data_IF_519163744480
#
_entry.id   IF_519163744480
#
_cell.length_a   1.000
_cell.length_b   1.000
_cell.length_c   1.000
_cell.angle_alpha   90.00
_cell.angle_beta   90.00
_cell.angle_gamma   90.00
#
_symmetry.space_group_name_H-M   'P 1'
#
loop_
_entity.id
_entity.type
_entity.pdbx_description
1 polymer ?
#
# COMPACT_ATOMS: atom_id res chain seq x y z
N UNK A 1 -5.24 22.01 -1.71
CA UNK A 1 -5.98 20.39 -2.97
C UNK A 1 -6.25 19.19 -2.85
N UNK A 2 -6.18 19.12 -1.06
CA UNK A 2 -6.48 17.69 -0.47
C UNK A 2 -8.02 17.23 -0.72
N UNK A 3 -9.17 18.72 -0.84
CA UNK A 3 -10.18 18.19 -0.91
C UNK A 3 -10.68 17.38 -2.43
N UNK A 4 -9.62 18.31 -3.29
CA UNK A 4 -10.25 17.03 -4.95
C UNK A 4 -9.68 16.06 -4.99
N UNK A 5 -8.51 15.51 -4.30
CA UNK A 5 -8.06 13.68 -4.22
C UNK A 5 -8.72 13.13 -3.20
N UNK A 6 -9.55 13.57 -2.70
CA UNK A 6 -10.92 12.75 -1.72
C UNK A 6 -12.35 12.37 -2.86
N UNK A 7 -12.88 13.33 -3.61
CA UNK A 7 -14.01 13.15 -4.49
C UNK A 7 -13.69 12.23 -5.94
N UNK A 8 -11.96 11.64 -5.74
CA UNK A 8 -12.12 11.13 -6.75
C UNK A 8 -12.96 9.39 -6.89
N UNK A 9 -13.60 9.16 -8.63
CA UNK A 9 -13.75 7.91 -8.41
C UNK A 9 -13.24 6.56 -7.80
N UNK A 10 -13.28 5.10 -7.34
CA UNK A 10 -12.43 4.30 -6.29
C UNK A 10 -11.46 3.82 -8.05
N UNK A 11 -11.92 3.83 -8.49
CA UNK A 11 -11.20 2.82 -10.09
C UNK A 11 -10.20 4.34 -10.52
N UNK A 12 -10.53 5.32 -10.32
CA UNK A 12 -9.03 5.63 -10.76
C UNK A 12 -7.89 6.32 -9.17
N UNK A 13 -8.20 5.99 -8.10
CA UNK A 13 -7.68 5.91 -7.36
C UNK A 13 -7.04 4.71 -6.78
N UNK A 14 -7.72 3.68 -7.45
CA UNK A 14 -6.93 2.46 -7.62
C UNK A 14 -5.85 2.27 -8.75
N UNK A 15 -6.00 2.89 -9.72
CA UNK A 15 -5.31 3.13 -10.93
C UNK A 15 -3.80 3.97 -10.70
N UNK A 16 -3.96 4.79 -10.22
CA UNK A 16 -3.19 5.71 -9.20
C UNK A 16 -2.32 4.97 -8.13
N UNK A 17 -2.85 4.60 -7.38
CA UNK A 17 -2.18 4.26 -6.01
C UNK A 17 -1.60 2.32 -6.20
N UNK A 18 -2.03 1.69 -6.80
CA UNK A 18 -1.70 0.39 -7.26
C UNK A 18 -0.21 0.32 -7.90
N UNK A 19 -0.59 1.75 -9.17
CA UNK A 19 0.31 1.72 -10.00
C UNK A 19 2.01 2.44 -9.23
N UNK A 20 1.49 3.66 -8.22
CA UNK A 20 2.82 4.23 -7.54
C UNK A 20 3.23 2.94 -6.29
N UNK A 21 2.49 2.23 -5.80
CA UNK A 21 2.90 0.74 -5.01
C UNK A 21 4.35 -0.39 -5.80
N UNK A 22 4.42 -0.03 -7.14
CA UNK A 22 5.27 -0.58 -7.77
C UNK A 22 6.78 -0.44 -7.59
N UNK A 23 6.77 0.88 -7.04
CA UNK A 23 7.76 1.70 -6.60
C UNK A 23 8.38 0.84 -4.77
N UNK A 24 8.00 0.42 -4.78
CA UNK A 24 8.05 -0.08 -3.19
C UNK A 24 8.27 -1.85 -3.14
N UNK A 25 9.40 -2.12 -3.18
CA UNK A 25 10.13 -3.18 -3.36
C UNK A 25 10.28 -4.46 -2.36
N UNK A 26 9.24 -5.04 -1.77
CA UNK A 26 9.19 -5.63 -0.74
C UNK A 26 8.26 -7.14 -1.13
N UNK A 27 8.17 -7.13 -2.41
CA UNK A 27 7.57 -8.09 -3.62
C UNK A 27 7.87 -8.04 -4.57
N UNK A 28 8.04 -9.49 -5.79
CA UNK A 28 8.23 -9.42 -6.70
C UNK A 28 6.75 -8.80 -7.49
N UNK A 29 6.63 -8.12 -8.35
CA UNK A 29 5.80 -7.96 -9.21
C UNK A 29 5.94 -8.45 -10.53
N UNK A 30 5.23 -8.92 -11.12
CA UNK A 30 5.14 -9.28 -12.21
C UNK A 30 5.20 -8.19 -13.07
N UNK A 31 5.94 -8.10 -14.28
CA UNK A 31 6.05 -6.80 -15.08
C UNK A 31 4.94 -6.63 -16.23
N UNK A 32 3.71 -7.98 -16.42
CA UNK A 32 3.38 -8.24 -17.29
C UNK A 32 2.42 -6.79 -17.53
N UNK A 33 2.17 -6.40 -18.69
CA UNK A 33 1.39 -5.38 -18.92
C UNK A 33 0.61 -5.72 -20.63
N UNK A 34 -0.75 -6.22 -20.46
CA UNK A 34 -1.00 -6.55 -22.03
C UNK A 34 -2.67 -6.58 -21.71
N UNK A 35 -3.15 -5.59 -22.57
CA UNK A 35 -4.50 -4.92 -21.99
C UNK A 35 -5.27 -6.30 -23.46
N UNK A 36 -6.93 -6.52 -22.91
CA UNK A 36 -7.81 -7.44 -23.10
C UNK A 36 -7.89 -7.00 -24.82
N UNK A 37 -7.76 -7.81 -25.74
CA UNK A 37 -8.24 -7.43 -27.05
C UNK A 37 -9.59 -8.00 -27.62
N UNK A 38 -10.36 -7.35 -28.43
CA UNK A 38 -11.73 -7.47 -28.46
C UNK A 38 -12.04 -9.51 -29.12
N UNK A 39 -12.34 -10.22 -28.26
CA UNK A 39 -12.72 -11.49 -28.79
C UNK A 39 -11.50 -12.71 -28.24
N UNK A 40 -10.70 -12.04 -27.42
CA UNK A 40 -9.78 -12.68 -26.70
C UNK A 40 -10.44 -12.96 -25.34
N UNK A 41 -9.56 -14.18 -24.27
CA UNK A 41 -9.83 -14.21 -23.27
C UNK A 41 -9.19 -13.56 -22.41
N UNK A 42 -9.03 -12.67 -21.25
CA UNK A 42 -8.29 -12.12 -20.24
C UNK A 42 -7.35 -11.10 -20.97
N UNK A 43 -7.04 -10.44 -19.64
CA UNK A 43 -5.76 -9.22 -19.60
C UNK A 43 -5.11 -9.50 -18.20
N UNK A 44 -3.78 -8.51 -18.65
CA UNK A 44 -2.70 -8.37 -17.94
C UNK A 44 -2.69 -7.22 -17.35
N UNK A 45 -2.64 -6.58 -16.15
CA UNK A 45 -2.47 -5.67 -15.82
C UNK A 45 -0.98 -5.32 -15.50
N UNK A 46 -0.23 -4.53 -15.04
CA UNK A 46 1.28 -4.25 -14.54
C UNK A 46 1.94 -3.80 -13.03
N UNK A 47 -0.12 -3.23 -12.80
CA UNK A 47 -0.03 -3.05 -11.28
C UNK A 47 -1.26 -3.77 -10.68
N UNK A 48 -1.43 -3.57 -9.31
CA UNK A 48 -2.19 -3.84 -8.51
C UNK A 48 -2.26 -5.50 -7.86
N UNK A 49 -1.74 -6.36 -8.22
CA UNK A 49 -1.35 -7.52 -7.48
C UNK A 49 0.23 -8.02 -7.77
N UNK A 50 0.93 -7.98 -6.73
CA UNK A 50 1.88 -8.63 -6.65
C UNK A 50 2.24 -10.20 -6.06
N UNK A 51 2.80 -11.24 -5.83
CA UNK A 51 3.27 -12.72 -5.36
C UNK A 51 3.63 -12.45 -3.97
N UNK A 52 3.38 -13.34 -2.96
CA UNK A 52 4.45 -13.84 -2.11
C UNK A 52 4.84 -14.95 -1.67
N UNK A 53 5.58 -15.28 -0.91
CA UNK A 53 5.59 -16.96 -0.85
C UNK A 53 5.40 -17.12 0.85
N UNK A 54 4.64 -18.08 0.87
CA UNK A 54 4.77 -18.69 2.12
C UNK A 54 5.94 -19.30 2.52
N UNK A 55 6.25 -19.88 4.24
CA UNK A 55 7.83 -20.59 4.24
C UNK A 55 7.31 -22.19 3.59
N UNK A 56 6.04 -22.22 3.35
CA UNK A 56 5.56 -23.81 2.38
C UNK A 56 5.87 -24.06 1.38
N UNK A 57 6.55 -22.73 1.01
CA UNK A 57 6.80 -22.73 -0.71
C UNK A 57 5.20 -22.42 -1.82
N UNK A 58 4.00 -22.22 -0.80
CA UNK A 58 3.27 -21.73 -2.04
C UNK A 58 3.04 -20.48 -2.19
N UNK A 59 2.88 -19.85 -3.22
CA UNK A 59 3.19 -18.76 -4.07
C UNK A 59 0.99 -18.22 -3.63
N UNK A 60 1.06 -17.02 -3.17
CA UNK A 60 0.13 -16.15 -2.45
C UNK A 60 -0.17 -14.94 -3.54
N UNK A 61 -1.15 -14.13 -4.00
CA UNK A 61 -1.33 -13.03 -4.48
C UNK A 61 -2.24 -12.11 -3.07
N UNK A 62 -1.92 -11.04 -3.90
CA UNK A 62 -1.98 -10.29 -3.07
C UNK A 62 -2.19 -8.49 -3.60
N UNK A 63 -3.39 -8.31 -3.22
CA UNK A 63 -3.87 -7.07 -4.08
C UNK A 63 -2.77 -5.44 -2.98
N UNK A 64 -1.39 -5.22 -3.93
CA UNK A 64 -0.38 -4.53 -3.71
C UNK A 64 -1.05 -2.95 -3.86
N UNK A 65 -1.50 -2.32 -2.57
CA UNK A 65 -1.91 -0.44 -2.87
C UNK A 65 -0.78 0.38 -1.85
N UNK A 66 -0.86 1.33 -1.90
CA UNK A 66 -0.55 2.75 -1.31
C UNK A 66 -2.32 3.21 -0.80
N UNK A 67 -2.21 3.49 0.79
CA UNK A 67 -3.11 4.06 1.37
C UNK A 67 -3.49 5.56 0.59
N UNK A 68 -1.98 6.51 0.73
CA UNK A 68 -2.09 6.96 -0.11
C UNK A 68 -0.90 7.63 -0.97
N UNK A 69 -0.54 7.94 -1.46
CA UNK A 69 0.99 8.75 -2.61
C UNK A 69 1.00 10.07 -2.48
N UNK A 70 0.07 11.06 -1.15
CA UNK A 70 0.56 12.40 -0.82
C UNK A 70 1.05 12.40 0.10
N UNK A 71 2.65 12.71 0.19
CA UNK A 71 3.93 12.77 1.03
C UNK A 71 3.67 14.09 1.76
N UNK A 72 3.98 14.24 2.99
CA UNK A 72 4.38 15.85 3.61
C UNK A 72 6.12 15.82 3.58
N UNK A 73 6.80 14.64 3.03
CA UNK A 73 8.16 14.63 2.69
C UNK A 73 8.34 14.88 1.25
N UNK A 74 9.85 15.11 1.22
CA UNK A 74 10.99 15.55 0.28
C UNK A 74 11.89 14.34 -0.35
N UNK A 75 11.85 13.33 0.21
CA UNK A 75 13.25 12.62 0.06
C UNK A 75 13.45 12.68 -1.79
N UNK A 76 14.36 12.87 -1.95
CA UNK A 76 14.43 12.67 -3.35
C UNK A 76 15.29 11.79 -4.26
N UNK A 77 15.33 10.77 -3.58
CA UNK A 77 14.87 9.14 -3.75
C UNK A 77 13.63 8.36 -4.40
N UNK A 78 12.48 9.60 -3.55
CA UNK A 78 11.43 9.26 -3.86
C UNK A 78 10.75 9.27 -4.90
N UNK A 79 9.44 8.56 -5.63
CA UNK A 79 8.98 9.03 -6.41
C UNK A 79 7.55 9.77 -6.41
N UNK A 80 6.85 9.33 -4.92
CA UNK A 80 6.27 10.30 -4.47
C UNK A 80 6.03 11.48 -3.71
N UNK A 81 7.63 11.68 -3.02
CA UNK A 81 8.17 13.11 -3.00
C UNK A 81 7.45 14.07 -3.03
N UNK A 82 7.18 15.44 -2.30
CA UNK A 82 6.14 16.62 -2.05
C UNK A 82 6.09 17.35 -3.52
N UNK A 83 7.55 17.14 -3.83
CA UNK A 83 7.98 18.09 -4.73
C UNK A 83 7.68 17.45 -6.63
N UNK A 84 7.16 16.38 -6.37
CA UNK A 84 7.17 16.16 -7.59
C UNK A 84 5.78 15.47 -8.37
N UNK A 85 5.71 16.26 -9.63
CA UNK A 85 4.42 16.17 -10.30
C UNK A 85 3.93 15.24 -10.69
N UNK A 86 3.30 13.86 -10.42
CA UNK A 86 2.35 12.66 -10.21
C UNK A 86 1.28 13.22 -9.30
N UNK A 87 0.61 11.91 -10.15
CA UNK A 87 -1.54 11.86 -9.83
C UNK A 87 -0.87 11.37 -8.67
N UNK A 88 -2.18 12.45 -7.79
CA UNK A 88 -2.53 12.10 -6.42
C UNK A 88 -3.43 11.27 -6.12
N UNK A 89 -3.33 10.15 -5.18
CA UNK A 89 -5.02 9.92 -4.21
C UNK A 89 -4.71 9.40 -3.17
N UNK A 90 -5.81 9.37 -2.40
CA UNK A 90 -6.00 8.69 -0.94
C UNK A 90 -7.31 8.11 -0.91
N UNK A 91 -7.32 6.63 -0.12
CA UNK A 91 -8.57 5.97 0.17
C UNK A 91 -8.53 6.39 1.81
N UNK A 92 -9.74 6.35 1.67
CA UNK A 92 -10.35 5.79 3.35
C UNK A 92 -10.13 4.78 3.56
N UNK A 93 -10.08 4.39 5.01
CA UNK A 93 -10.16 3.21 5.23
C UNK A 93 -11.21 2.10 4.83
N UNK A 94 -12.45 2.71 5.24
CA UNK A 94 -13.60 2.01 4.18
C UNK A 94 -13.46 1.57 2.65
N UNK A 95 -12.63 2.68 1.98
CA UNK A 95 -12.53 1.77 0.91
C UNK A 95 -11.41 1.36 0.41
N UNK A 96 -10.57 1.06 1.21
CA UNK A 96 -9.57 -0.10 1.32
C UNK A 96 -10.12 -1.49 1.84
N UNK A 97 -10.95 -1.58 3.25
CA UNK A 97 -11.40 -2.50 3.20
C UNK A 97 -12.50 -2.89 2.28
N UNK A 98 -13.28 -2.19 1.74
CA UNK A 98 -14.44 -2.83 0.51
C UNK A 98 -13.78 -3.13 -0.74
N UNK A 99 -12.64 -2.36 -1.38
CA UNK A 99 -12.13 -2.99 -2.17
C UNK A 99 -11.27 -4.56 -1.51
N UNK A 100 -10.38 -4.52 -0.63
CA UNK A 100 -10.09 -5.97 -0.47
C UNK A 100 -11.13 -6.93 -0.32
N UNK A 101 -11.97 -6.75 0.41
CA UNK A 101 -13.39 -7.99 0.78
C UNK A 101 -13.73 -7.91 -0.95
N UNK A 102 -14.12 -7.17 -1.61
CA UNK A 102 -15.06 -7.36 -2.60
C UNK A 102 -13.92 -8.13 -3.94
N UNK A 103 -12.50 -8.40 -3.57
CA UNK A 103 -11.41 -8.60 -4.40
C UNK A 103 -11.59 -10.09 -4.03
N UNK A 104 -11.20 -10.20 -2.91
CA UNK A 104 -11.08 -11.69 -1.95
C UNK A 104 -12.55 -12.59 -1.95
N UNK A 105 -13.27 -11.82 -2.42
CA UNK A 105 -14.86 -12.72 -2.37
C UNK A 105 -14.76 -13.06 -3.83
N UNK A 106 -14.16 -12.47 -4.32
CA UNK A 106 -14.49 -13.09 -6.30
C UNK A 106 -12.90 -13.61 -6.36
N UNK A 107 -12.10 -14.30 -5.32
CA UNK A 107 -11.24 -15.24 -5.70
C UNK A 107 -9.79 -14.69 -6.67
N UNK A 108 -10.02 -13.04 -6.45
CA UNK A 108 -8.74 -12.57 -7.53
C UNK A 108 -7.52 -12.28 -6.25
N UNK A 109 -7.89 -12.15 -5.03
CA UNK A 109 -6.47 -12.28 -4.58
C UNK A 109 -6.84 -12.87 -3.53
N UNK A 110 -5.76 -13.57 -2.69
CA UNK A 110 -5.64 -14.13 -1.15
C UNK A 110 -5.35 -13.18 -0.07
N UNK A 111 -4.95 -12.40 -0.07
CA UNK A 111 -4.52 -11.01 0.69
C UNK A 111 -4.21 -9.60 0.57
N UNK A 112 -3.72 -8.92 0.90
CA UNK A 112 -3.60 -7.44 0.80
C UNK A 112 -2.12 -7.40 1.54
N UNK A 113 -1.48 -6.26 0.84
CA UNK A 113 0.48 -5.91 0.84
C UNK A 113 -0.38 -3.96 0.94
N UNK A 114 -0.51 -3.47 1.79
CA UNK A 114 -0.30 -2.12 2.29
C UNK A 114 0.34 -1.33 2.64
N UNK A 115 0.54 -0.22 1.92
CA UNK A 115 1.73 0.45 2.68
C UNK A 115 1.12 2.08 2.47
N UNK A 116 2.02 2.90 2.59
CA UNK A 116 1.30 4.84 2.30
C UNK A 116 2.53 5.35 2.64
N UNK A 117 2.60 6.79 1.39
CA UNK A 117 3.43 8.00 1.98
C UNK A 117 2.35 8.41 3.23
N UNK A 118 3.64 9.56 3.93
CA UNK A 118 3.03 9.94 4.95
C UNK A 118 2.14 11.03 5.03
N UNK A 119 1.09 11.26 5.82
CA UNK A 119 -0.12 12.39 5.22
C UNK A 119 0.09 12.84 6.77
N UNK A 120 0.36 13.97 6.65
CA UNK A 120 0.22 14.74 8.49
C UNK A 120 1.14 14.42 8.95
N UNK A 121 1.67 13.51 9.52
CA UNK A 121 2.11 12.84 10.57
C UNK A 121 2.45 11.49 10.95
N UNK A 122 3.45 10.90 11.41
CA UNK A 122 3.69 9.49 11.21
C UNK A 122 2.41 8.34 11.89
N UNK A 123 1.82 9.26 13.26
CA UNK A 123 1.36 8.41 13.92
C UNK A 123 -0.28 8.20 13.14
N UNK A 124 -0.54 9.84 12.57
CA UNK A 124 -1.82 9.92 12.14
C UNK A 124 -2.15 8.87 10.80
N UNK A 125 -0.90 8.67 10.16
CA UNK A 125 -1.10 7.71 8.71
C UNK A 125 -0.70 6.44 9.50
N UNK A 126 0.01 6.25 10.62
CA UNK A 126 -0.36 5.15 11.22
C UNK A 126 -1.49 4.29 11.94
N UNK A 127 -2.42 5.06 12.14
CA UNK A 127 -3.11 4.98 12.89
C UNK A 127 -4.64 4.70 11.43
N UNK A 128 -4.69 5.80 10.53
CA UNK A 128 -5.46 4.85 9.25
C UNK A 128 -5.23 3.30 8.90
N UNK A 129 -4.01 3.17 8.85
CA UNK A 129 -3.37 2.01 8.71
C UNK A 129 -3.92 0.79 9.25
N UNK A 130 -3.52 1.45 11.34
CA UNK A 130 -4.41 0.09 12.30
C UNK A 130 -5.98 0.09 11.85
N UNK A 131 -6.65 1.05 11.75
CA UNK A 131 -7.52 1.27 11.36
C UNK A 131 -8.33 -0.01 10.08
N UNK A 132 -7.83 0.22 9.30
CA UNK A 132 -7.90 -0.63 7.88
C UNK A 132 -7.60 -1.97 8.44
N UNK A 133 -7.05 -2.87 8.92
CA UNK A 133 -6.46 -4.05 9.61
C UNK A 133 -7.39 -4.07 10.94
N UNK A 134 -7.69 -3.57 11.73
CA UNK A 134 -8.71 -3.90 12.64
C UNK A 134 -10.06 -3.92 11.99
N UNK A 135 -10.61 -3.17 11.25
CA UNK A 135 -11.87 -3.44 10.23
C UNK A 135 -11.83 -4.63 10.07
N UNK A 136 -10.61 -5.04 9.07
CA UNK A 136 -10.48 -6.46 7.99
C UNK A 136 -11.04 -7.68 9.25
N UNK A 137 -10.00 -7.13 10.20
CA UNK A 137 -10.07 -8.88 11.02
C UNK A 137 -11.21 -8.43 11.92
N UNK A 138 -11.55 -7.34 12.62
CA UNK A 138 -12.56 -7.51 13.57
C UNK A 138 -14.16 -7.37 13.29
N UNK A 139 -14.22 -6.76 12.09
CA UNK A 139 -16.09 -6.71 11.35
C UNK A 139 -15.85 -7.57 10.20
N UNK A 140 -14.96 -7.43 9.71
CA UNK A 140 -15.10 -8.37 8.46
C UNK A 140 -14.84 -9.86 8.40
N UNK A 141 -14.46 -10.46 9.57
CA UNK A 141 -13.76 -11.67 9.56
C UNK A 141 -12.74 -12.44 8.74
N UNK A 142 -12.27 -11.47 8.01
CA UNK A 142 -11.01 -11.66 7.00
C UNK A 142 -9.77 -12.50 7.40
N UNK A 143 -9.92 -13.89 6.55
CA UNK A 143 -9.06 -14.74 7.23
C UNK A 143 -7.80 -14.68 6.09
N UNK A 144 -7.57 -13.65 4.97
CA UNK A 144 -7.06 -13.69 4.26
C UNK A 144 -5.23 -13.23 4.96
N UNK A 145 -4.20 -13.53 4.14
CA UNK A 145 -3.15 -12.94 4.71
C UNK A 145 -2.57 -11.39 4.23
N UNK A 146 -2.27 -10.65 5.44
CA UNK A 146 -2.27 -8.83 5.35
C UNK A 146 -0.67 -9.08 5.93
N UNK A 147 0.10 -8.29 4.56
CA UNK A 147 1.26 -7.85 4.49
C UNK A 147 0.95 -6.27 5.04
N UNK A 148 1.63 -6.00 6.01
CA UNK A 148 1.27 -3.90 6.28
C UNK A 148 2.87 -3.69 6.29
N UNK A 149 3.03 -2.61 6.17
CA UNK A 149 4.41 -1.80 6.07
C UNK A 149 4.11 -0.72 6.87
N UNK A 150 5.13 -0.99 8.18
CA UNK A 150 4.87 0.08 9.31
C UNK A 150 5.62 1.80 8.88
N UNK A 151 4.89 2.65 9.12
CA UNK A 151 5.46 3.98 8.92
C UNK A 151 6.60 3.93 10.34
N UNK A 152 7.85 4.48 9.68
CA UNK A 152 8.76 4.88 10.31
C UNK A 152 8.45 5.90 11.26
N UNK A 153 8.92 6.47 12.54
CA UNK A 153 8.56 7.24 13.23
C UNK A 153 7.17 7.35 13.89
N UNK A 154 6.51 6.46 13.78
CA UNK A 154 5.30 6.39 14.64
C UNK A 154 5.65 5.51 15.48
N UNK A 155 4.66 5.94 16.56
CA UNK A 155 4.48 5.42 17.80
C UNK A 155 4.75 3.71 18.26
N UNK A 156 5.59 3.17 19.21
CA UNK A 156 5.71 2.05 19.05
C UNK A 156 4.07 1.37 19.27
N UNK A 157 3.44 1.56 20.20
CA UNK A 157 1.67 1.26 20.50
C UNK A 157 1.07 1.17 19.39
N UNK A 158 1.09 2.09 18.39
CA UNK A 158 0.47 2.11 17.06
C UNK A 158 0.77 0.97 16.15
N UNK A 159 2.53 0.44 16.40
CA UNK A 159 2.64 0.00 15.56
C UNK A 159 2.30 -1.71 16.25
N UNK A 160 2.66 -2.18 17.31
CA UNK A 160 2.14 -3.04 18.35
C UNK A 160 1.14 -3.68 17.79
N UNK A 161 -0.12 -2.57 18.25
CA UNK A 161 -1.41 -2.67 17.79
C UNK A 161 -1.80 -3.45 16.54
N UNK A 162 -1.26 -2.72 15.50
CA UNK A 162 -1.34 -3.19 14.03
C UNK A 162 -0.11 -4.48 14.30
N UNK A 163 0.77 -5.05 14.44
CA UNK A 163 1.48 -6.14 14.36
C UNK A 163 1.03 -7.18 14.80
N UNK A 164 -0.47 -6.98 16.22
CA UNK A 164 -0.92 -8.13 16.33
C UNK A 164 -1.70 -8.97 15.35
N UNK A 165 -2.73 -7.73 14.39
CA UNK A 165 -3.61 -8.11 13.55
C UNK A 165 -2.84 -8.35 12.13
N UNK A 166 -1.75 -8.59 11.80
CA UNK A 166 -1.15 -8.88 10.55
C UNK A 166 -0.12 -10.01 10.58
N UNK A 167 -0.21 -10.60 8.94
CA UNK A 167 0.97 -12.44 9.36
C UNK A 167 2.15 -11.77 9.14
N UNK A 168 2.29 -10.19 8.26
CA UNK A 168 3.74 -9.85 8.28
C UNK A 168 3.64 -8.13 7.94
N UNK A 169 4.53 -8.08 8.88
CA UNK A 169 5.16 -6.46 9.33
C UNK A 169 6.44 -6.46 8.82
N UNK A 170 6.05 -5.24 8.22
CA UNK A 170 8.19 -4.44 7.52
C UNK A 170 8.07 -3.47 7.72
N UNK A 171 9.19 -2.85 7.79
CA UNK A 171 9.91 -1.50 7.84
C UNK A 171 10.94 -1.17 6.67
N UNK A 172 11.04 0.22 5.89
CA UNK A 172 11.60 0.27 5.52
C UNK A 172 12.99 1.36 5.93
N UNK A 173 14.34 0.61 6.36
CA UNK A 173 15.63 1.53 6.59
C UNK A 173 15.93 2.25 5.48
N UNK A 174 15.70 2.72 4.18
CA UNK A 174 15.42 3.88 4.00
C UNK A 174 16.64 3.70 2.85
N UNK A 175 18.34 3.78 3.95
CA UNK A 175 19.39 4.40 3.54
C UNK A 175 20.60 3.64 4.70
N UNK A 176 21.39 3.42 4.01
CA UNK A 176 22.33 2.88 5.07
C UNK A 176 22.98 3.54 6.31
N UNK A 177 22.64 4.34 6.41
CA UNK A 177 23.37 5.54 7.23
C UNK A 177 22.70 6.88 7.84
N UNK A 178 22.84 7.25 8.61
CA UNK A 178 22.07 8.58 9.38
C UNK A 178 22.37 9.93 8.39
N UNK A 179 24.12 10.13 8.25
CA UNK A 179 24.33 10.75 7.06
C UNK A 179 23.76 10.61 5.54
N UNK A 180 23.73 9.62 4.96
CA UNK A 180 22.85 9.52 3.87
C UNK A 180 21.46 9.87 3.80
N UNK A 181 20.94 9.49 5.26
CA UNK A 181 19.45 9.92 5.27
C UNK A 181 19.37 11.34 5.48
N UNK A 182 20.08 12.53 6.23
CA UNK A 182 20.57 13.33 6.27
C UNK A 182 20.34 14.24 5.03
N UNK A 183 21.08 13.46 4.18
CA UNK A 183 21.65 14.40 3.14
C UNK A 183 20.07 13.87 1.93
N UNK A 184 19.40 13.30 1.72
CA UNK A 184 18.59 12.85 0.50
C UNK A 184 16.89 12.65 0.94
N UNK A 185 16.62 13.13 2.77
CA UNK A 185 15.83 12.76 3.31
C UNK A 185 15.47 13.78 4.50
N UNK A 186 16.37 15.06 4.66
CA UNK A 186 16.49 15.31 5.74
C UNK A 186 15.33 16.30 6.39
N UNK A 187 13.67 16.10 6.45
CA UNK A 187 12.44 15.54 7.16
C UNK A 187 12.28 14.90 7.25
N UNK A 188 12.89 13.93 7.50
CA UNK A 188 12.64 12.50 7.77
C UNK A 188 12.98 11.56 9.13
#
# INVERSE_FOLDING_TARGET
NIKVVMYMELSEKLRILSGAAKYDVSCSSSGSNRGGKKGSLGSASSSGICHSFTPDGRCISLLKILLTNCCIYDCSYCINRRSNDVERATFTADEVVNLTMNFYRRNYIEGLFLSSAIIKNANFTMEILTEVVEKLRNEHNFGGYIHLKAIPGADEELINKAGRLVDRMSVNLELPSDKSLKLLAPEK
#
